data_IF_642108065728
#
_entry.id   IF_642108065728
#
_cell.length_a   1.000
_cell.length_b   1.000
_cell.length_c   1.000
_cell.angle_alpha   90.00
_cell.angle_beta   90.00
_cell.angle_gamma   90.00
#
_symmetry.space_group_name_H-M   'P 1'
#
loop_
_entity.id
_entity.type
_entity.pdbx_description
1 polymer ?
#
# COMPACT_ATOMS: atom_id res chain seq x y z
N UNK A 1 16.38 -4.77 -1.34
CA UNK A 1 15.31 -5.76 -0.94
C UNK A 1 13.89 -5.04 -1.15
N UNK A 2 12.58 -6.00 -1.01
CA UNK A 2 11.60 -4.87 -1.17
C UNK A 2 10.86 -4.22 -0.29
N UNK A 3 11.06 -4.68 1.33
CA UNK A 3 10.58 -4.00 2.13
C UNK A 3 11.50 -2.58 2.32
N UNK A 4 13.02 -2.41 1.86
CA UNK A 4 13.86 -1.79 1.71
C UNK A 4 13.51 -0.32 0.82
N UNK A 5 13.02 -0.83 -0.60
CA UNK A 5 12.17 -0.21 -1.30
C UNK A 5 10.79 0.31 -1.39
N UNK A 6 10.15 0.13 -0.03
CA UNK A 6 9.12 0.40 0.69
C UNK A 6 9.47 1.10 1.33
N UNK A 7 9.91 1.18 2.48
CA UNK A 7 10.59 2.12 3.38
C UNK A 7 11.39 3.23 2.79
N UNK A 8 12.22 4.00 1.73
CA UNK A 8 13.01 4.52 1.10
C UNK A 8 11.43 5.42 0.54
N UNK A 9 10.71 4.59 -0.58
CA UNK A 9 9.48 5.62 -0.80
C UNK A 9 8.83 6.09 -0.20
N UNK A 10 8.17 5.41 1.01
CA UNK A 10 7.55 6.14 1.26
C UNK A 10 7.87 7.17 2.35
N UNK A 11 9.34 6.71 3.17
CA UNK A 11 10.20 7.95 3.78
C UNK A 11 10.07 9.18 2.87
N UNK A 12 10.03 8.72 1.54
CA UNK A 12 10.91 10.01 0.34
C UNK A 12 9.25 11.46 0.23
N UNK A 13 8.04 10.14 0.57
CA UNK A 13 7.03 10.80 0.47
C UNK A 13 6.27 11.49 1.79
N UNK A 14 7.78 11.32 2.86
CA UNK A 14 7.17 11.83 4.25
C UNK A 14 6.20 11.51 5.27
N UNK A 15 6.40 9.84 5.18
CA UNK A 15 5.72 9.03 5.89
C UNK A 15 6.92 8.14 7.22
N UNK A 16 6.24 8.53 8.53
CA UNK A 16 6.84 8.07 9.88
C UNK A 16 6.72 6.16 9.32
N UNK A 17 7.91 5.64 9.46
CA UNK A 17 7.71 4.14 9.41
C UNK A 17 7.52 3.69 10.67
N UNK A 18 6.85 2.40 11.40
CA UNK A 18 6.81 1.90 12.76
C UNK A 18 7.02 0.55 11.90
N UNK A 19 7.89 -0.62 12.19
CA UNK A 19 8.01 -2.01 12.63
C UNK A 19 7.15 -2.35 13.48
N UNK A 20 6.21 -3.56 13.02
CA UNK A 20 5.63 -4.17 14.24
C UNK A 20 4.96 -5.15 13.77
N UNK A 21 5.25 -6.80 14.67
CA UNK A 21 4.95 -7.60 14.21
C UNK A 21 5.04 -8.65 12.33
N UNK A 22 6.53 -8.18 11.75
CA UNK A 22 6.11 -8.10 10.33
C UNK A 22 5.46 -7.46 9.68
N UNK A 23 4.90 -6.33 10.01
CA UNK A 23 4.51 -5.09 9.13
C UNK A 23 4.97 -3.90 9.22
N UNK A 24 4.89 -3.04 8.35
CA UNK A 24 4.94 -1.57 8.54
C UNK A 24 3.64 -0.88 8.63
N UNK A 25 3.88 -0.34 9.64
CA UNK A 25 2.59 0.85 9.84
C UNK A 25 3.27 2.08 9.25
N UNK A 26 2.51 2.77 8.38
CA UNK A 26 2.97 3.73 7.59
C UNK A 26 2.55 5.18 8.51
N UNK A 27 2.80 6.08 8.93
CA UNK A 27 1.77 7.21 9.43
C UNK A 27 2.53 8.99 8.97
N UNK A 28 1.36 9.50 8.46
CA UNK A 28 2.17 11.08 7.63
C UNK A 28 1.66 11.78 9.16
N UNK A 29 2.87 12.09 9.85
CA UNK A 29 3.11 13.07 10.82
C UNK A 29 3.32 14.82 10.32
N UNK A 30 1.97 15.43 9.66
CA UNK A 30 2.44 16.64 9.70
C UNK A 30 1.20 17.40 9.29
N UNK A 31 -0.19 17.60 9.60
CA UNK A 31 -1.14 18.30 8.78
C UNK A 31 -0.74 19.61 9.04
N UNK A 32 0.38 20.59 9.34
CA UNK A 32 0.44 22.17 9.07
C UNK A 32 1.73 22.40 8.01
N UNK A 33 2.28 21.25 7.60
CA UNK A 33 2.81 21.35 6.48
C UNK A 33 2.96 20.53 4.98
N UNK A 34 2.17 19.62 4.96
CA UNK A 34 1.30 18.94 3.91
C UNK A 34 0.33 19.70 3.43
N UNK A 35 0.31 20.35 2.26
CA UNK A 35 -1.11 20.19 1.21
C UNK A 35 -1.78 19.37 1.01
N UNK A 36 -1.45 17.91 1.60
CA UNK A 36 -2.07 16.86 0.95
C UNK A 36 -2.73 16.41 2.88
N UNK A 37 -3.71 16.09 2.75
CA UNK A 37 -3.93 15.53 4.29
C UNK A 37 -3.38 14.28 5.09
N UNK A 38 -3.90 14.02 6.15
CA UNK A 38 -3.17 12.87 7.22
C UNK A 38 -3.81 11.88 6.47
N UNK A 39 -3.07 10.77 5.74
CA UNK A 39 -3.06 9.08 5.85
C UNK A 39 -2.23 8.42 6.70
N UNK A 40 -3.26 7.30 7.41
CA UNK A 40 -2.84 6.06 8.00
C UNK A 40 -2.68 4.90 7.17
N UNK A 41 -1.65 3.88 7.05
CA UNK A 41 -1.80 2.81 6.13
C UNK A 41 -0.87 1.64 6.94
N UNK A 42 -1.52 0.32 6.85
CA UNK A 42 -0.75 -0.89 6.98
C UNK A 42 -0.05 -1.30 5.61
N UNK A 43 1.21 -1.54 5.70
CA UNK A 43 1.92 -2.57 4.30
C UNK A 43 2.49 -3.96 5.71
N UNK A 44 1.97 -4.84 4.20
CA UNK A 44 2.37 -6.07 5.07
C UNK A 44 2.99 -7.31 3.64
N UNK A 45 3.69 -7.49 3.74
CA UNK A 45 4.72 -8.46 2.96
C UNK A 45 4.53 -9.48 3.06
N UNK A 46 3.78 -10.54 2.38
CA UNK A 46 3.81 -12.03 2.02
C UNK A 46 4.96 -12.87 0.92
N UNK A 47 5.71 -13.32 1.45
CA UNK A 47 6.31 -14.23 0.42
C UNK A 47 5.67 -15.49 -0.41
N UNK A 48 4.72 -15.48 -1.29
CA UNK A 48 4.10 -16.13 -1.66
C UNK A 48 5.11 -17.64 -2.22
N UNK A 49 6.17 -16.99 -3.40
CA UNK A 49 7.32 -17.99 -3.49
C UNK A 49 8.65 -17.73 -3.25
N UNK A 50 10.09 -18.22 -3.39
CA UNK A 50 11.09 -17.24 -3.76
C UNK A 50 11.39 -16.12 -4.39
N UNK A 51 10.33 -16.30 -5.95
CA UNK A 51 10.49 -15.04 -6.44
C UNK A 51 9.18 -14.67 -6.26
N UNK A 52 8.77 -14.83 -6.01
CA UNK A 52 6.97 -13.71 -5.85
C UNK A 52 7.01 -13.37 -4.21
N UNK A 53 6.48 -12.18 -4.55
CA UNK A 53 5.80 -11.31 -3.60
C UNK A 53 4.70 -10.59 -3.65
N UNK A 54 3.56 -10.85 -2.31
CA UNK A 54 2.80 -9.92 -2.63
C UNK A 54 2.66 -8.91 -1.69
N UNK A 55 2.75 -7.73 -1.97
CA UNK A 55 2.80 -6.56 -0.85
C UNK A 55 1.25 -5.75 -0.69
N UNK A 56 0.61 -6.13 0.48
CA UNK A 56 -1.22 -5.54 0.71
C UNK A 56 -0.86 -4.32 1.47
N UNK A 57 -1.59 -3.11 0.74
CA UNK A 57 -1.79 -1.85 1.84
C UNK A 57 -2.89 -1.95 2.00
N UNK A 58 -3.15 -1.63 3.07
CA UNK A 58 -4.70 -1.32 4.08
C UNK A 58 -4.40 0.34 4.89
N UNK A 59 -5.95 0.60 3.97
CA UNK A 59 -5.76 2.02 4.08
C UNK A 59 -6.58 1.69 5.39
N UNK A 60 -6.00 2.57 6.64
CA UNK A 60 -6.89 2.46 7.91
C UNK A 60 -7.46 3.60 8.61
N UNK A 61 -7.02 5.35 7.96
CA UNK A 61 -7.91 6.43 8.21
C UNK A 61 -7.42 7.47 7.35
N UNK A 62 -7.65 8.34 6.59
CA UNK A 62 -7.11 9.54 6.32
C UNK A 62 -7.54 9.52 4.76
N UNK A 63 -6.78 10.89 4.06
CA UNK A 63 -6.71 11.08 3.39
C UNK A 63 -6.86 10.36 1.57
N UNK A 64 -8.09 10.13 0.80
CA UNK A 64 -8.15 8.72 -0.52
C UNK A 64 -6.82 9.37 -1.43
N UNK A 65 -7.36 10.67 -1.90
CA UNK A 65 -6.08 10.93 -2.97
C UNK A 65 -4.55 10.57 -2.39
N UNK A 66 -4.05 10.85 -1.34
CA UNK A 66 -2.72 10.58 -0.98
C UNK A 66 -2.49 9.39 -0.63
N UNK A 67 -3.87 8.31 -0.69
CA UNK A 67 -3.50 6.58 -0.35
C UNK A 67 -3.28 6.34 -2.08
N UNK A 68 -4.14 6.68 -3.08
CA UNK A 68 -3.70 6.79 -4.34
C UNK A 68 -2.13 7.15 -5.02
N UNK A 69 -1.99 8.10 -4.07
CA UNK A 69 -0.70 8.04 -4.65
C UNK A 69 0.38 7.85 -4.31
N UNK A 70 0.23 6.75 -3.20
CA UNK A 70 1.23 6.34 -2.53
C UNK A 70 1.54 5.01 -3.37
N UNK A 71 -0.09 4.24 -3.61
CA UNK A 71 -0.02 3.05 -4.35
C UNK A 71 0.39 3.43 -5.79
N UNK A 72 0.32 4.44 -6.67
CA UNK A 72 0.58 4.64 -7.69
C UNK A 72 2.58 4.62 -7.45
N UNK A 73 3.01 5.48 -6.27
CA UNK A 73 4.25 5.43 -6.33
C UNK A 73 5.20 4.32 -5.65
N UNK A 74 4.77 3.62 -5.06
CA UNK A 74 5.22 2.24 -4.75
C UNK A 74 5.11 1.11 -6.26
N UNK A 75 4.19 1.04 -6.82
CA UNK A 75 3.83 0.22 -8.12
C UNK A 75 5.08 0.95 -9.03
N UNK A 76 4.95 1.94 -9.20
CA UNK A 76 6.35 1.89 -9.73
C UNK A 76 7.69 1.78 -9.70
N UNK A 77 7.75 2.11 -8.34
CA UNK A 77 9.24 1.58 -7.48
C UNK A 77 9.68 0.37 -7.55
N UNK A 78 8.36 -0.34 -7.40
CA UNK A 78 8.49 -1.84 -7.36
C UNK A 78 8.55 -2.51 -8.69
N UNK A 79 8.19 -2.15 -9.18
CA UNK A 79 8.29 -2.60 -11.06
C UNK A 79 9.91 -2.86 -11.05
N UNK A 80 9.71 -4.12 -11.43
CA UNK A 80 11.01 -3.99 -12.26
C UNK A 80 10.56 -4.45 -13.58
N UNK A 81 11.53 -3.28 -14.48
CA UNK A 81 11.00 -3.58 -16.05
C UNK A 81 10.09 -3.72 -16.56
N UNK A 82 8.90 -2.57 -17.39
CA UNK A 82 8.09 -2.38 -18.37
C UNK A 82 6.92 -3.53 -18.74
N UNK A 83 6.68 -3.87 -17.29
CA UNK A 83 5.27 -4.64 -17.19
C UNK A 83 3.96 -3.39 -17.66
N UNK A 84 2.90 -3.52 -18.57
CA UNK A 84 1.99 -2.69 -18.27
C UNK A 84 1.65 -2.63 -16.96
N UNK A 85 1.55 -1.47 -16.21
CA UNK A 85 1.02 -2.18 -14.82
C UNK A 85 -0.46 -2.17 -15.06
N UNK A 86 -0.75 -3.45 -14.42
CA UNK A 86 -1.92 -3.83 -14.57
C UNK A 86 -2.56 -3.25 -13.23
N UNK A 87 -3.68 -2.77 -14.10
CA UNK A 87 -4.76 -1.69 -13.62
C UNK A 87 -5.30 -2.03 -12.16
N UNK A 88 -4.27 -1.05 -11.52
CA UNK A 88 -4.86 -1.36 -9.93
C UNK A 88 -6.13 -0.61 -10.00
N UNK A 89 -7.12 -1.45 -10.16
CA UNK A 89 -8.25 -0.23 -9.50
C UNK A 89 -8.09 0.14 -8.22
N UNK A 90 -8.37 1.07 -7.65
CA UNK A 90 -8.28 1.38 -6.23
C UNK A 90 -9.95 2.28 -6.91
N UNK A 91 -10.54 1.17 -6.41
CA UNK A 91 -12.71 1.49 -6.31
C UNK A 91 -12.27 2.14 -5.08
N UNK A 92 -12.91 3.28 -4.69
CA UNK A 92 -13.80 3.80 -3.74
C UNK A 92 -14.79 3.32 -3.17
N UNK A 93 -14.53 2.27 -2.03
CA UNK A 93 -14.74 2.85 -1.25
C UNK A 93 -14.49 2.08 0.07
N UNK A 94 -14.55 2.92 1.73
CA UNK A 94 -14.65 2.04 2.61
C UNK A 94 -15.83 0.95 3.14
N UNK A 95 -15.34 -0.30 2.93
CA UNK A 95 -16.30 -1.07 4.32
C UNK A 95 -15.36 -2.65 3.81
N UNK A 96 -15.17 -3.10 4.69
CA UNK A 96 -14.97 -4.72 5.13
C UNK A 96 -14.98 -5.76 4.15
N UNK A 97 -13.91 -6.21 3.62
CA UNK A 97 -13.90 -7.58 2.91
C UNK A 97 -13.93 -8.94 3.97
N UNK A 98 -14.80 -9.45 4.08
CA UNK A 98 -14.79 -11.21 4.36
C UNK A 98 -15.36 -11.58 2.69
N UNK A 99 -13.84 -12.04 2.36
CA UNK A 99 -14.80 -13.39 1.02
C UNK A 99 -15.42 -14.13 1.98
N UNK A 100 -16.91 -14.55 2.01
CA UNK A 100 -17.12 -15.77 1.91
C UNK A 100 -17.84 -16.35 0.75
N UNK A 101 -17.94 -17.91 1.04
CA UNK A 101 -17.72 -18.86 -0.06
C UNK A 101 -18.57 -18.96 -1.24
N UNK A 102 -18.08 -19.43 -2.72
CA UNK A 102 -19.06 -20.04 -3.25
C UNK A 102 -18.76 -19.90 -4.45
N UNK A 103 -18.47 -21.32 -4.90
CA UNK A 103 -18.60 -22.45 -6.45
C UNK A 103 -19.90 -21.79 -6.26
N UNK A 104 -19.95 -21.48 -7.96
CA UNK A 104 -21.50 -22.51 -8.66
C UNK A 104 -21.11 -22.42 -10.03
N UNK A 105 -21.13 -24.09 -10.44
CA UNK A 105 -20.79 -24.14 -11.89
C UNK A 105 -22.16 -24.02 -12.43
N UNK A 106 -22.48 -23.58 -13.64
CA UNK A 106 -23.33 -23.61 -14.74
C UNK A 106 -23.34 -23.18 -16.27
#
# INVERSE_FOLDING_TARGET
DILEKIEETVTDMGFEVQKKNGKLILRQENPKSSKNGHLAVTTEVFEVTPCLHVVELRKSSGDVALYRELCRKLSGNLSSDNLPSGNVNFEEDNSVWRAEEGVTCS
#
